data_IF_654464259583
#
_entry.id   IF_654464259583
#
_cell.length_a   1.000
_cell.length_b   1.000
_cell.length_c   1.000
_cell.angle_alpha   90.00
_cell.angle_beta   90.00
_cell.angle_gamma   90.00
#
_symmetry.space_group_name_H-M   'P 1'
#
loop_
_entity.id
_entity.type
_entity.pdbx_description
1 polymer ?
#
# COMPACT_ATOMS: atom_id res chain seq x y z
N UNK A 1 -23.67 -8.43 19.61
CA UNK A 1 -23.88 -7.08 19.31
C UNK A 1 -22.95 -6.74 19.78
N UNK A 2 -21.69 -6.84 20.55
CA UNK A 2 -20.44 -5.88 21.07
C UNK A 2 -19.28 -5.66 20.05
N UNK A 3 -18.72 -6.17 19.12
CA UNK A 3 -18.19 -5.74 18.26
C UNK A 3 -17.74 -4.69 17.07
N UNK A 4 -18.85 -3.88 17.10
CA UNK A 4 -18.92 -2.93 16.02
C UNK A 4 -18.84 -1.79 16.62
N UNK A 5 -18.38 -1.45 18.12
CA UNK A 5 -18.32 0.04 18.54
C UNK A 5 -17.35 -0.10 18.72
N UNK A 6 -16.00 -0.64 18.85
CA UNK A 6 -14.90 -0.15 18.71
C UNK A 6 -14.31 0.33 17.83
N UNK A 7 -14.98 -0.13 16.55
CA UNK A 7 -14.73 0.57 15.13
C UNK A 7 -14.60 2.17 14.76
N UNK A 8 -15.45 2.36 15.42
CA UNK A 8 -15.56 4.21 15.43
C UNK A 8 -14.77 5.19 16.47
N UNK A 9 -14.39 4.81 17.27
CA UNK A 9 -13.56 6.06 18.59
C UNK A 9 -12.25 5.50 18.19
N UNK A 10 -11.57 4.87 17.26
CA UNK A 10 -10.20 4.79 17.00
C UNK A 10 -9.75 6.21 15.50
N UNK A 11 -10.70 6.31 14.89
CA UNK A 11 -10.48 7.53 13.57
C UNK A 11 -10.59 8.89 14.50
N UNK A 12 -10.92 9.43 15.81
CA UNK A 12 -10.91 10.59 16.06
C UNK A 12 -9.75 10.89 17.07
N UNK A 13 -9.11 10.20 17.23
CA UNK A 13 -7.85 10.54 18.44
C UNK A 13 -6.59 10.79 17.38
N UNK A 14 -6.14 11.24 16.17
CA UNK A 14 -5.16 11.52 14.81
C UNK A 14 -5.23 12.89 15.54
N UNK A 15 -5.65 13.77 16.00
CA UNK A 15 -5.64 15.30 15.96
C UNK A 15 -5.05 16.22 16.77
N UNK A 16 -3.86 16.09 16.94
CA UNK A 16 -3.28 16.87 17.78
C UNK A 16 -1.49 16.27 18.33
N UNK A 17 -0.80 16.95 17.58
CA UNK A 17 0.49 17.25 17.98
C UNK A 17 1.31 17.65 16.19
N UNK A 18 1.12 19.09 16.46
CA UNK A 18 2.24 19.28 15.31
C UNK A 18 3.67 19.33 15.74
N UNK A 19 4.15 18.29 15.09
CA UNK A 19 5.61 18.31 14.69
C UNK A 19 5.83 18.29 13.23
N UNK A 20 6.40 18.83 12.43
CA UNK A 20 6.26 18.65 11.16
C UNK A 20 6.46 17.73 10.01
N UNK A 21 5.12 17.25 10.30
CA UNK A 21 4.08 17.32 8.66
C UNK A 21 4.33 15.48 8.61
N UNK A 22 2.91 14.62 9.80
CA UNK A 22 3.26 13.49 9.06
C UNK A 22 1.57 12.97 9.78
N UNK A 23 0.57 12.46 9.04
CA UNK A 23 -0.16 11.50 9.69
C UNK A 23 -0.26 10.00 9.87
N UNK A 24 -0.26 9.82 10.74
CA UNK A 24 -0.25 8.10 11.20
C UNK A 24 -1.22 7.82 10.77
N UNK A 25 -1.46 7.06 10.08
CA UNK A 25 -2.70 5.54 9.42
C UNK A 25 -2.11 4.45 10.65
N UNK A 26 -3.10 4.21 11.47
CA UNK A 26 -3.04 2.55 12.12
C UNK A 26 -4.08 1.58 11.39
N UNK A 27 -3.09 0.82 10.47
CA UNK A 27 -4.12 -0.26 10.30
C UNK A 27 -3.93 -1.42 11.32
N UNK A 28 -5.16 -2.00 12.29
CA UNK A 28 -5.53 -3.46 12.96
C UNK A 28 -5.36 -4.38 12.32
N UNK A 29 -5.67 -4.09 11.41
CA UNK A 29 -5.60 -6.56 10.52
C UNK A 29 -4.63 -6.27 10.21
N UNK A 30 -3.37 -5.51 10.04
CA UNK A 30 -2.00 -6.02 9.77
C UNK A 30 -1.43 -5.88 10.82
N UNK A 31 -1.69 -5.56 11.93
CA UNK A 31 -0.56 -4.51 12.91
C UNK A 31 0.27 -3.49 12.26
N UNK A 32 0.03 -2.23 11.00
CA UNK A 32 0.86 -2.23 10.84
C UNK A 32 0.76 -0.66 10.76
N UNK A 33 1.52 0.15 10.50
CA UNK A 33 1.20 1.68 10.91
C UNK A 33 1.81 2.42 9.62
N UNK A 34 1.35 3.73 9.14
CA UNK A 34 1.96 4.48 8.15
C UNK A 34 1.95 6.02 7.89
N UNK A 35 2.69 6.23 8.21
CA UNK A 35 3.09 8.12 7.87
C UNK A 35 2.87 8.11 6.56
N UNK A 36 1.81 9.01 6.48
CA UNK A 36 1.85 9.92 5.50
C UNK A 36 1.81 11.25 5.44
N UNK A 37 2.64 12.05 4.51
CA UNK A 37 2.71 13.81 4.73
C UNK A 37 1.81 14.51 5.12
N UNK A 38 1.93 15.72 6.28
CA UNK A 38 0.49 15.89 6.02
C UNK A 38 -0.33 16.54 5.14
N UNK A 39 0.31 16.92 4.05
CA UNK A 39 0.05 17.92 3.20
C UNK A 39 -1.07 17.14 1.68
N UNK A 40 -0.74 15.45 2.32
CA UNK A 40 -1.45 14.88 1.05
C UNK A 40 -3.15 14.23 1.60
N UNK A 41 -3.85 14.12 0.76
CA UNK A 41 -5.05 13.62 0.98
C UNK A 41 -5.34 12.51 1.10
N UNK A 42 -5.67 11.76 2.45
CA UNK A 42 -5.54 10.03 2.29
C UNK A 42 -7.07 9.75 2.12
N UNK A 43 -7.69 9.14 1.58
CA UNK A 43 -8.53 8.47 1.16
C UNK A 43 -8.84 7.19 1.24
N UNK A 44 -9.91 6.41 1.80
CA UNK A 44 -10.19 5.33 1.70
C UNK A 44 -12.17 4.62 1.34
N UNK A 45 -12.03 3.74 0.88
CA UNK A 45 -13.05 3.35 0.17
C UNK A 45 -14.12 3.60 0.62
N UNK A 46 -14.55 4.01 2.33
CA UNK A 46 -15.55 4.88 3.41
C UNK A 46 -15.38 6.02 2.97
N UNK A 47 -14.26 6.97 2.86
CA UNK A 47 -13.70 8.25 3.08
C UNK A 47 -13.84 9.22 1.29
N UNK A 48 -14.17 8.24 0.61
CA UNK A 48 -14.48 8.75 -1.11
C UNK A 48 -15.17 9.41 -1.01
N UNK A 49 -16.58 9.45 -0.30
CA UNK A 49 -17.72 10.46 -0.96
C UNK A 49 -17.46 11.77 0.10
N UNK A 50 -16.83 11.34 1.25
CA UNK A 50 -16.19 12.86 1.99
C UNK A 50 -15.27 13.80 1.28
N UNK A 51 -14.88 13.31 0.75
CA UNK A 51 -13.61 13.67 0.01
C UNK A 51 -14.12 14.24 -1.82
N UNK A 52 -15.13 13.69 -2.00
CA UNK A 52 -15.83 13.90 -3.68
C UNK A 52 -15.63 15.17 -3.86
N UNK A 53 -15.57 16.87 -3.61
CA UNK A 53 -15.48 17.68 -3.77
C UNK A 53 -13.69 17.89 -4.52
N UNK A 54 -12.76 17.11 -3.70
CA UNK A 54 -11.50 17.41 -3.81
C UNK A 54 -11.01 16.58 -4.66
N UNK A 55 -11.80 15.37 -4.63
CA UNK A 55 -11.17 14.25 -5.60
C UNK A 55 -11.82 14.97 -7.41
N UNK A 56 -13.06 15.36 -7.40
CA UNK A 56 -13.20 15.84 -8.72
C UNK A 56 -12.97 17.49 -9.28
N UNK A 57 -12.11 18.34 -8.11
CA UNK A 57 -11.46 19.21 -8.46
C UNK A 57 -9.87 18.64 -8.98
N UNK A 58 -9.46 17.63 -9.05
CA UNK A 58 -8.20 16.78 -9.21
C UNK A 58 -8.91 16.03 -10.73
N UNK A 59 -10.09 15.70 -11.36
CA UNK A 59 -10.52 15.07 -11.80
C UNK A 59 -10.74 13.63 -11.88
N UNK A 60 -11.38 13.18 -10.85
CA UNK A 60 -11.36 11.82 -10.24
C UNK A 60 -12.73 11.75 -9.61
N UNK A 61 -13.34 11.09 -10.19
CA UNK A 61 -15.03 10.55 -9.63
C UNK A 61 -14.53 9.19 -8.41
N UNK A 62 -15.48 9.91 -7.32
CA UNK A 62 -15.19 9.62 -5.42
C UNK A 62 -15.77 8.00 -5.59
N UNK A 63 -16.79 7.68 -6.60
CA UNK A 63 -17.59 6.30 -6.72
C UNK A 63 -16.64 5.24 -7.44
N UNK A 64 -15.81 6.30 -8.73
CA UNK A 64 -14.59 5.10 -9.67
C UNK A 64 -13.40 4.69 -8.14
N UNK A 65 -13.01 5.92 -7.77
CA UNK A 65 -11.73 5.68 -6.64
C UNK A 65 -12.75 4.92 -5.83
N UNK A 66 -13.44 5.15 -4.92
CA UNK A 66 -14.02 3.92 -4.00
C UNK A 66 -13.99 2.59 -4.86
N UNK A 67 -14.39 2.26 -5.76
CA UNK A 67 -14.48 0.97 -6.45
C UNK A 67 -13.34 0.09 -6.48
N UNK A 68 -12.73 1.58 -6.83
CA UNK A 68 -11.20 0.48 -7.57
C UNK A 68 -10.66 -0.09 -6.04
N UNK A 69 -10.33 1.41 -4.96
CA UNK A 69 -9.92 0.61 -4.07
C UNK A 69 -10.61 -0.52 -3.35
N UNK A 70 -11.47 -0.64 -3.25
CA UNK A 70 -12.53 -1.94 -3.06
C UNK A 70 -11.95 -3.26 -3.98
N UNK A 71 -11.89 -3.41 -5.15
CA UNK A 71 -11.64 -3.81 -6.33
C UNK A 71 -10.29 -4.54 -5.74
N UNK A 72 -9.27 -3.63 -5.57
CA UNK A 72 -7.65 -3.91 -5.26
C UNK A 72 -7.61 -4.28 -3.79
N UNK A 73 -8.41 -4.42 -3.18
CA UNK A 73 -8.30 -4.68 -1.44
C UNK A 73 -7.42 -3.95 -0.84
N UNK A 74 -7.32 -2.22 -1.38
CA UNK A 74 -6.23 -1.39 -0.97
C UNK A 74 -7.22 -0.56 0.42
N UNK A 75 -6.46 -0.20 1.13
CA UNK A 75 -6.96 -0.04 2.55
C UNK A 75 -7.38 1.48 2.70
N UNK A 76 -5.91 2.00 2.06
CA UNK A 76 -6.17 3.31 1.78
C UNK A 76 -5.12 3.93 0.56
N UNK A 77 -5.35 5.46 0.31
CA UNK A 77 -4.57 5.91 -1.10
C UNK A 77 -4.36 7.47 -0.29
N UNK A 78 -3.11 7.56 -0.47
CA UNK A 78 -2.87 8.89 -0.44
C UNK A 78 -2.03 9.83 -1.80
N UNK A 79 -2.71 10.63 -2.20
CA UNK A 79 -2.37 11.98 -2.93
C UNK A 79 -1.62 12.87 -2.98
N UNK A 80 -0.73 13.24 -3.37
CA UNK A 80 0.41 14.23 -3.13
C UNK A 80 -0.78 15.46 -3.97
N UNK A 81 -0.25 16.63 -3.35
CA UNK A 81 -1.00 18.19 -3.97
C UNK A 81 -1.54 18.17 -5.00
N UNK A 82 -0.26 17.86 -6.01
CA UNK A 82 -1.17 18.06 -7.46
C UNK A 82 -1.39 16.93 -8.29
N UNK A 83 -1.77 15.54 -7.22
CA UNK A 83 -2.19 14.69 -7.78
C UNK A 83 -1.51 13.77 -8.69
N UNK A 84 -0.27 14.07 -8.59
CA UNK A 84 0.78 13.50 -9.54
C UNK A 84 1.28 11.97 -9.24
N UNK A 85 1.27 12.00 -7.83
CA UNK A 85 1.83 10.99 -7.24
C UNK A 85 0.66 10.51 -6.32
N UNK A 86 0.90 9.27 -6.06
CA UNK A 86 -0.19 8.86 -4.68
C UNK A 86 0.48 7.66 -4.20
N UNK A 87 0.23 6.88 -2.67
CA UNK A 87 1.04 6.14 -2.19
C UNK A 87 -0.40 5.44 -1.66
N UNK A 88 -0.42 3.90 -1.92
CA UNK A 88 -1.17 2.99 -1.54
C UNK A 88 -0.87 2.00 -0.70
N UNK A 89 -1.40 1.97 0.00
CA UNK A 89 -1.30 0.75 1.18
C UNK A 89 -2.52 -1.02 0.91
N UNK A 90 -1.94 -1.64 0.61
CA UNK A 90 -2.89 -3.14 0.53
C UNK A 90 -2.36 -3.85 1.87
N UNK A 91 -3.12 -4.49 2.22
CA UNK A 91 -3.43 -5.60 2.74
C UNK A 91 -4.22 -6.78 2.55
N UNK A 92 -3.90 -8.22 2.43
CA UNK A 92 -4.74 -9.10 2.03
C UNK A 92 -4.20 -10.51 2.01
N UNK A 93 -5.29 -11.39 2.13
CA UNK A 93 -4.84 -12.72 1.43
C UNK A 93 -4.06 -12.85 0.07
N UNK A 94 -3.24 -13.64 -0.26
CA UNK A 94 -2.89 -13.69 -1.70
C UNK A 94 -2.26 -14.95 -1.69
N UNK A 95 -1.09 -15.22 -2.76
CA UNK A 95 -0.61 -16.58 -3.13
C UNK A 95 0.29 -16.64 -2.12
N UNK A 96 0.77 -15.19 -2.09
CA UNK A 96 2.16 -15.35 -1.28
C UNK A 96 2.65 -15.75 -0.11
N UNK A 97 1.02 -14.71 0.87
CA UNK A 97 1.09 -15.30 2.03
C UNK A 97 0.65 -16.38 2.29
N UNK A 98 0.00 -16.90 1.33
CA UNK A 98 -0.66 -18.44 1.88
C UNK A 98 0.98 -19.84 1.58
N UNK A 99 2.01 -19.14 0.99
CA UNK A 99 3.51 -20.16 1.03
C UNK A 99 3.75 -19.49 1.94
N UNK A 100 3.98 -18.10 2.48
CA UNK A 100 5.44 -17.54 3.45
C UNK A 100 3.98 -17.02 4.43
N UNK A 101 4.02 -17.19 5.80
CA UNK A 101 3.37 -16.91 6.68
C UNK A 101 4.19 -15.73 7.66
N UNK A 102 5.34 -15.51 7.78
CA UNK A 102 6.34 -14.81 8.48
C UNK A 102 7.58 -14.33 7.19
N UNK A 103 7.56 -12.84 7.17
CA UNK A 103 8.71 -13.06 6.05
C UNK A 103 10.06 -12.85 6.44
N UNK A 104 10.02 -12.37 7.94
CA UNK A 104 10.93 -12.72 9.12
C UNK A 104 11.56 -14.23 9.47
N UNK A 105 10.78 -15.05 9.10
CA UNK A 105 11.13 -16.67 9.33
C UNK A 105 11.54 -17.27 7.86
N UNK A 106 12.16 -16.57 6.95
CA UNK A 106 12.81 -17.26 5.76
C UNK A 106 13.74 -17.06 5.75
N UNK A 107 14.64 -18.55 5.17
CA UNK A 107 15.76 -18.90 4.69
C UNK A 107 16.51 -18.02 3.78
N UNK A 108 17.56 -18.19 3.47
CA UNK A 108 18.27 -16.92 2.69
C UNK A 108 18.03 -17.51 1.49
N UNK A 109 17.95 -19.08 1.38
CA UNK A 109 17.36 -19.68 -0.36
C UNK A 109 15.98 -19.08 -0.69
N UNK A 110 14.96 -19.08 0.05
CA UNK A 110 13.85 -18.50 0.19
C UNK A 110 13.73 -17.08 -0.46
N UNK A 111 14.34 -16.23 0.52
CA UNK A 111 14.47 -15.04 -0.07
C UNK A 111 15.20 -14.89 -1.33
N UNK A 112 16.10 -15.92 -1.64
CA UNK A 112 16.42 -15.62 -3.04
C UNK A 112 15.93 -15.74 -3.93
N UNK A 113 15.13 -17.25 -3.80
CA UNK A 113 14.06 -17.37 -4.46
C UNK A 113 13.07 -16.25 -4.81
N UNK A 114 12.45 -15.45 -3.85
CA UNK A 114 11.11 -14.80 -3.75
C UNK A 114 12.02 -13.44 -4.66
N UNK A 115 12.96 -13.34 -4.52
CA UNK A 115 14.01 -11.65 -4.79
C UNK A 115 13.96 -12.16 -6.60
N UNK A 116 14.33 -13.61 -7.02
CA UNK A 116 14.38 -13.72 -8.45
C UNK A 116 12.49 -14.01 -9.21
N UNK A 117 11.67 -14.22 -8.58
CA UNK A 117 10.30 -14.28 -8.68
C UNK A 117 10.00 -12.78 -9.01
N UNK A 118 10.25 -11.80 -8.37
CA UNK A 118 10.03 -10.20 -8.39
C UNK A 118 10.83 -9.92 -9.72
N UNK A 119 12.01 -9.83 -9.62
CA UNK A 119 12.92 -9.37 -10.95
C UNK A 119 12.09 -10.14 -11.86
N UNK A 120 11.77 -11.38 -12.48
CA UNK A 120 11.12 -11.98 -13.17
C UNK A 120 9.84 -11.45 -13.29
N UNK A 121 9.29 -10.82 -12.75
CA UNK A 121 7.83 -10.11 -12.68
C UNK A 121 6.81 -11.41 -12.44
N UNK A 122 7.32 -12.52 -12.54
CA UNK A 122 6.05 -13.42 -11.96
C UNK A 122 5.24 -13.72 -10.43
N UNK A 123 5.60 -12.14 -9.79
CA UNK A 123 5.00 -12.37 -8.32
C UNK A 123 3.74 -11.57 -8.71
N UNK A 124 3.35 -10.73 -9.84
CA UNK A 124 2.22 -10.12 -10.16
C UNK A 124 1.79 -10.33 -11.90
N UNK A 125 0.74 -10.07 -11.90
CA UNK A 125 0.22 -10.05 -13.18
C UNK A 125 -0.16 -9.00 -13.91
N UNK A 126 0.53 -8.27 -13.37
CA UNK A 126 0.29 -6.60 -13.92
C UNK A 126 1.23 -6.66 -15.02
N UNK A 127 0.17 -6.11 -16.39
CA UNK A 127 0.44 -5.94 -18.04
C UNK A 127 1.50 -4.81 -17.90
N UNK A 128 2.43 -4.61 -18.22
CA UNK A 128 3.37 -3.70 -18.26
C UNK A 128 4.14 -3.29 -17.27
N UNK A 129 4.13 -3.55 -15.81
CA UNK A 129 5.12 -3.26 -14.77
C UNK A 129 6.17 -4.38 -15.36
N UNK A 130 7.29 -4.06 -14.80
CA UNK A 130 8.78 -4.65 -15.03
C UNK A 130 9.61 -3.82 -13.88
N UNK A 131 10.08 -4.67 -13.06
CA UNK A 131 11.03 -4.53 -12.00
C UNK A 131 12.20 -3.80 -12.58
N UNK A 132 12.93 -3.12 -12.29
CA UNK A 132 14.10 -2.63 -12.78
C UNK A 132 15.43 -2.66 -11.70
N UNK A 133 14.96 -2.87 -10.36
CA UNK A 133 15.81 -3.28 -9.22
C UNK A 133 15.29 -3.85 -7.97
N UNK A 134 15.60 -4.94 -6.93
CA UNK A 134 14.81 -5.44 -6.36
C UNK A 134 15.91 -5.93 -5.26
N UNK A 135 15.68 -5.23 -3.72
CA UNK A 135 16.66 -5.49 -2.91
C UNK A 135 15.79 -5.92 -1.66
N UNK A 136 16.40 -6.41 -0.87
CA UNK A 136 15.91 -6.77 0.65
C UNK A 136 16.45 -5.57 1.48
N UNK A 137 15.56 -4.82 2.29
CA UNK A 137 15.74 -4.03 3.13
C UNK A 137 15.22 -4.46 5.22
N UNK A 138 15.69 -3.83 5.58
CA UNK A 138 15.16 -4.66 7.10
C UNK A 138 14.41 -3.13 7.75
N UNK A 139 13.77 -2.99 8.15
CA UNK A 139 12.99 -1.61 8.52
C UNK A 139 11.92 -1.71 9.92
N UNK A 140 12.42 -1.49 10.84
CA UNK A 140 11.76 -1.68 12.43
C UNK A 140 11.94 -2.81 12.55
N UNK A 141 13.04 -3.90 12.17
CA UNK A 141 13.02 -5.51 12.70
C UNK A 141 12.65 -6.10 11.25
N UNK A 142 11.58 -5.72 10.78
CA UNK A 142 10.92 -6.50 9.83
C UNK A 142 11.54 -6.73 8.40
N UNK A 143 11.74 -7.87 7.67
CA UNK A 143 12.50 -7.95 6.15
C UNK A 143 10.97 -7.39 5.48
N UNK A 144 11.32 -6.68 4.71
CA UNK A 144 11.08 -5.66 3.47
C UNK A 144 11.62 -6.29 2.27
N UNK A 145 10.78 -6.70 0.79
CA UNK A 145 11.28 -6.31 -0.32
C UNK A 145 10.71 -5.33 -0.92
N UNK A 146 11.89 -4.71 -1.26
CA UNK A 146 11.84 -3.32 -2.08
C UNK A 146 12.04 -3.76 -3.62
N UNK A 147 11.09 -2.75 -4.53
CA UNK A 147 10.78 -3.12 -5.67
C UNK A 147 10.89 -2.33 -6.40
N UNK A 148 11.68 -1.40 -7.24
CA UNK A 148 11.89 -0.27 -8.07
C UNK A 148 11.19 -0.93 -9.32
N UNK A 149 10.68 -0.35 -9.79
CA UNK A 149 9.86 -0.45 -11.32
C UNK A 149 9.75 0.67 -12.33
N UNK A 150 8.98 0.00 -13.70
CA UNK A 150 8.33 1.06 -14.36
C UNK A 150 7.59 0.69 -14.90
N UNK A 151 6.40 1.20 -14.98
CA UNK A 151 5.30 0.92 -15.90
C UNK A 151 5.25 1.68 -17.69
N UNK A 152 5.16 0.02 -18.53
CA UNK A 152 5.64 0.59 -20.14
C UNK A 152 4.10 0.42 -20.47
N UNK A 153 3.82 1.40 -21.68
CA UNK A 153 3.13 1.15 -22.62
C UNK A 153 3.19 1.49 -23.88
N UNK A 154 3.01 0.12 -24.43
CA UNK A 154 3.18 0.31 -25.84
C UNK A 154 4.75 0.75 -26.14
N UNK A 155 5.90 0.26 -24.96
CA UNK A 155 6.87 -0.04 -25.43
C UNK A 155 7.72 1.34 -24.66
N UNK A 156 6.49 2.18 -24.22
CA UNK A 156 7.30 3.79 -23.70
C UNK A 156 7.00 3.56 -22.12
N UNK A 157 7.95 4.24 -21.66
CA UNK A 157 7.76 4.55 -20.20
C UNK A 157 6.90 5.45 -19.99
N UNK A 158 5.56 5.14 -19.28
CA UNK A 158 4.91 6.07 -18.94
C UNK A 158 4.43 6.47 -17.10
N UNK A 159 5.50 5.27 -16.18
CA UNK A 159 5.40 5.70 -15.05
C UNK A 159 6.38 4.84 -14.39
N UNK A 160 7.33 5.57 -13.09
CA UNK A 160 7.91 4.26 -12.40
C UNK A 160 7.38 4.34 -10.54
N UNK A 161 7.28 3.24 -9.98
CA UNK A 161 7.32 3.41 -8.65
C UNK A 161 7.96 2.51 -8.00
N UNK A 162 7.38 2.54 -6.34
CA UNK A 162 8.39 1.72 -5.49
C UNK A 162 7.73 1.28 -4.65
N UNK A 163 7.66 -0.31 -4.65
CA UNK A 163 6.81 -1.29 -3.45
C UNK A 163 7.33 -1.83 -2.46
N UNK A 164 7.02 -1.75 -1.78
CA UNK A 164 7.78 -2.29 -0.32
C UNK A 164 6.22 -3.59 -0.05
N UNK A 165 7.42 -4.57 -0.28
CA UNK A 165 6.32 -6.14 0.34
C UNK A 165 6.65 -7.08 1.60
N UNK A 166 5.94 -7.06 2.59
CA UNK A 166 6.19 -7.97 3.66
C UNK A 166 4.88 -8.98 3.64
N UNK A 167 5.33 -9.83 4.16
CA UNK A 167 4.28 -11.00 4.89
C UNK A 167 4.30 -10.60 6.18
N UNK A 168 3.13 -10.79 7.00
CA UNK A 168 3.52 -10.89 8.60
C UNK A 168 1.72 -11.46 9.02
N UNK A 169 2.16 -12.13 9.47
CA UNK A 169 1.20 -12.97 10.23
C UNK A 169 -0.13 -13.81 9.19
N UNK A 170 0.59 -14.47 7.93
CA UNK A 170 -0.39 -14.39 6.80
C UNK A 170 -0.78 -13.92 5.75
N UNK A 171 -0.80 -12.23 6.50
CA UNK A 171 -1.07 -11.75 5.48
C UNK A 171 -0.15 -10.81 4.71
N UNK A 172 -0.41 -11.03 3.37
CA UNK A 172 0.24 -9.72 2.43
C UNK A 172 0.48 -8.11 2.80
N UNK A 173 1.22 -7.36 2.50
CA UNK A 173 1.59 -6.06 3.06
C UNK A 173 1.97 -5.54 1.72
N UNK A 174 1.65 -4.19 1.44
CA UNK A 174 2.28 -3.50 0.15
C UNK A 174 1.85 -2.05 0.18
#
# INVERSE_FOLDING_TARGET
MKRILSFLIFILLAMGASAAGAQTVVMDEGHVAFDYPDSWLVVSPQLCGVYAPLLADAGLDADDVAKELKDTRTLSRAYNADYTQYLAVLIREDELSQEIYEMDAMTDAQKTTLRRRAESNSLWETTGLRAQDVEWQKENGENWLYIHYIVTRSGTTVGRGLRYVTVHNGLYVE
#
